data_IF_973799251279
#
_entry.id   IF_973799251279
#
_cell.length_a   1.000
_cell.length_b   1.000
_cell.length_c   1.000
_cell.angle_alpha   90.00
_cell.angle_beta   90.00
_cell.angle_gamma   90.00
#
_symmetry.space_group_name_H-M   'P 1'
#
loop_
_entity.id
_entity.type
_entity.pdbx_description
1 polymer ?
#
# COMPACT_ATOMS: atom_id res chain seq x y z
N UNK A 1 23.08 -9.14 -20.01
CA UNK A 1 21.84 -10.45 -20.98
C UNK A 1 20.64 -9.96 -20.17
N UNK A 2 20.54 -10.36 -19.09
CA UNK A 2 19.22 -9.94 -18.29
C UNK A 2 18.46 -8.28 -18.28
N UNK A 3 19.82 -7.28 -19.27
CA UNK A 3 18.91 -6.14 -19.00
C UNK A 3 17.98 -5.91 -20.36
N UNK A 4 18.76 -6.23 -21.44
CA UNK A 4 17.62 -6.79 -22.16
C UNK A 4 16.48 -7.59 -22.48
N UNK A 5 16.29 -8.36 -21.72
CA UNK A 5 15.41 -9.18 -21.08
C UNK A 5 13.98 -8.71 -20.44
N UNK A 6 14.69 -8.04 -19.52
CA UNK A 6 13.66 -6.99 -18.48
C UNK A 6 13.16 -6.06 -19.69
N UNK A 7 13.72 -5.58 -20.46
CA UNK A 7 13.27 -4.09 -21.22
C UNK A 7 12.44 -5.29 -22.47
N UNK A 8 12.69 -6.33 -23.25
CA UNK A 8 11.38 -7.43 -24.09
C UNK A 8 10.47 -7.65 -22.75
N UNK A 9 10.24 -7.66 -21.58
CA UNK A 9 9.13 -8.34 -20.88
C UNK A 9 8.40 -6.77 -20.61
N UNK A 10 8.77 -5.25 -20.61
CA UNK A 10 8.62 -4.46 -20.38
C UNK A 10 8.16 -3.63 -21.21
N UNK A 11 8.91 -3.99 -22.92
CA UNK A 11 8.01 -3.55 -24.09
C UNK A 11 7.01 -4.27 -24.48
N UNK A 12 6.74 -5.60 -24.07
CA UNK A 12 5.72 -6.63 -24.18
C UNK A 12 4.13 -6.39 -23.42
N UNK A 13 4.91 -5.68 -22.18
CA UNK A 13 3.50 -5.37 -21.10
C UNK A 13 2.78 -3.91 -21.79
N UNK A 14 3.59 -3.14 -22.54
CA UNK A 14 3.81 -1.80 -23.25
C UNK A 14 2.56 -2.17 -24.59
N UNK A 15 3.39 -3.01 -25.25
CA UNK A 15 2.24 -3.63 -26.12
C UNK A 15 0.96 -4.27 -26.04
N UNK A 16 0.80 -5.12 -24.99
CA UNK A 16 -0.84 -5.39 -24.21
C UNK A 16 -1.30 -4.17 -23.95
N UNK A 17 -1.31 -3.34 -23.23
CA UNK A 17 -1.55 -2.30 -22.55
C UNK A 17 -1.87 -0.83 -23.87
N UNK A 18 -1.17 -1.41 -24.59
CA UNK A 18 -1.37 -0.01 -25.89
C UNK A 18 -2.70 -0.77 -26.62
N UNK A 19 -2.55 -2.63 -26.75
CA UNK A 19 -3.73 -3.01 -27.89
C UNK A 19 -5.11 -3.04 -26.62
N UNK A 20 -4.97 -2.66 -25.54
CA UNK A 20 -6.40 -2.80 -25.00
C UNK A 20 -6.80 -1.40 -25.31
N UNK A 21 -6.37 -0.64 -25.41
CA UNK A 21 -6.78 1.25 -25.70
C UNK A 21 -7.67 0.78 -26.50
N UNK A 22 -9.21 1.37 -26.90
CA UNK A 22 -9.99 2.08 -27.77
C UNK A 22 -9.17 2.71 -28.79
N UNK A 23 -8.37 3.46 -28.71
CA UNK A 23 -8.00 4.52 -29.42
C UNK A 23 -6.18 3.48 -30.11
N UNK A 24 -6.48 2.42 -30.70
CA UNK A 24 -5.55 1.68 -31.09
C UNK A 24 -4.91 2.13 -32.25
N UNK A 25 -3.69 1.83 -32.07
CA UNK A 25 -2.68 2.80 -33.91
C UNK A 25 -2.27 1.39 -34.47
N UNK A 26 -2.50 0.71 -35.52
CA UNK A 26 -2.12 -0.74 -35.75
C UNK A 26 -0.45 -0.25 -36.37
N UNK A 27 -0.12 1.09 -36.47
CA UNK A 27 1.17 1.63 -36.62
C UNK A 27 2.36 2.10 -35.50
N UNK A 28 1.44 2.08 -34.25
CA UNK A 28 2.35 2.23 -32.91
C UNK A 28 2.48 0.81 -32.29
N UNK A 29 1.28 -0.17 -32.88
CA UNK A 29 1.80 -1.39 -32.35
C UNK A 29 2.89 -2.34 -33.38
N UNK A 30 2.47 -2.03 -34.63
CA UNK A 30 3.64 -2.36 -35.48
C UNK A 30 5.41 -2.41 -35.23
N UNK A 31 5.57 -1.02 -35.08
CA UNK A 31 6.61 -0.36 -34.38
C UNK A 31 7.23 -1.03 -33.22
N UNK A 32 6.08 -1.40 -32.07
CA UNK A 32 6.49 -2.12 -30.93
C UNK A 32 6.87 -3.39 -30.98
N UNK A 33 6.37 -4.14 -32.41
CA UNK A 33 6.68 -5.75 -32.55
C UNK A 33 8.05 -5.40 -33.56
N UNK A 34 8.42 -4.19 -34.17
CA UNK A 34 9.63 -4.14 -35.15
C UNK A 34 11.21 -4.67 -34.46
N UNK A 35 11.05 -3.58 -33.66
CA UNK A 35 12.53 -3.22 -32.99
C UNK A 35 12.60 -3.30 -31.61
N UNK A 36 13.32 -3.84 -30.91
CA UNK A 36 13.48 -4.13 -29.36
C UNK A 36 14.05 -2.28 -29.08
N UNK A 37 12.99 -1.35 -28.61
CA UNK A 37 13.20 -0.04 -28.22
C UNK A 37 13.78 0.06 -26.80
N UNK A 38 14.62 1.13 -26.68
CA UNK A 38 15.15 1.59 -25.39
C UNK A 38 14.31 1.85 -24.78
N UNK A 39 14.61 2.09 -23.27
CA UNK A 39 13.87 2.53 -21.94
C UNK A 39 13.18 3.90 -22.13
N UNK A 40 13.73 4.81 -22.69
CA UNK A 40 13.78 6.06 -22.77
C UNK A 40 12.50 6.45 -23.88
N UNK A 41 12.48 5.53 -25.11
CA UNK A 41 11.69 5.75 -26.16
C UNK A 41 10.46 4.86 -25.49
N UNK A 42 10.27 3.73 -24.96
CA UNK A 42 9.58 3.75 -24.23
C UNK A 42 8.56 4.52 -23.57
N UNK A 43 9.17 4.94 -22.52
CA UNK A 43 8.56 6.16 -21.76
C UNK A 43 8.13 7.28 -22.52
N UNK A 44 8.61 8.19 -23.07
CA UNK A 44 8.12 9.10 -23.96
C UNK A 44 7.52 9.14 -25.15
N UNK A 45 7.48 8.19 -25.95
CA UNK A 45 7.20 8.03 -27.43
C UNK A 45 5.54 7.00 -27.20
N UNK A 46 5.49 6.03 -25.66
CA UNK A 46 4.48 5.08 -25.50
C UNK A 46 3.63 5.35 -24.26
N UNK A 47 4.22 5.43 -23.48
CA UNK A 47 3.80 5.52 -21.81
C UNK A 47 3.07 7.02 -21.63
N UNK A 48 4.08 7.95 -21.70
CA UNK A 48 4.19 8.90 -21.30
C UNK A 48 2.72 9.68 -22.04
N UNK A 49 2.24 9.70 -23.83
CA UNK A 49 1.49 9.79 -24.31
C UNK A 49 -0.24 9.36 -24.42
N UNK A 50 0.42 7.81 -23.69
CA UNK A 50 -1.10 7.08 -23.82
C UNK A 50 -1.67 7.17 -22.20
N UNK A 51 -0.65 7.99 -21.44
CA UNK A 51 -1.29 7.85 -20.19
C UNK A 51 -0.83 6.47 -19.47
N UNK A 52 0.01 5.57 -19.50
CA UNK A 52 0.28 4.19 -19.18
C UNK A 52 0.88 4.32 -17.82
N UNK A 53 0.31 4.49 -16.64
CA UNK A 53 1.00 4.56 -15.45
C UNK A 53 1.62 3.36 -14.88
N UNK A 54 1.42 2.39 -15.08
CA UNK A 54 1.65 1.22 -14.68
C UNK A 54 3.21 0.80 -15.47
N UNK A 55 2.94 0.91 -16.84
CA UNK A 55 4.29 0.50 -17.58
C UNK A 55 4.56 1.80 -17.68
N UNK A 56 5.07 3.27 -17.22
CA UNK A 56 5.95 3.78 -16.63
C UNK A 56 6.75 3.34 -15.36
N UNK A 57 5.81 3.01 -14.52
CA UNK A 57 6.38 2.28 -13.19
C UNK A 57 7.16 1.00 -13.35
N UNK A 58 6.97 0.17 -14.37
CA UNK A 58 8.11 -0.79 -14.69
C UNK A 58 9.20 -0.48 -15.68
N UNK A 59 8.78 0.46 -16.50
CA UNK A 59 10.09 1.32 -17.47
C UNK A 59 10.79 1.67 -16.20
N UNK A 60 10.24 2.41 -15.30
CA UNK A 60 11.59 3.47 -14.42
C UNK A 60 11.97 2.25 -13.39
N UNK A 61 11.59 1.07 -13.17
CA UNK A 61 12.23 0.14 -12.37
C UNK A 61 13.12 -0.92 -12.98
N UNK A 62 12.69 -1.26 -14.16
CA UNK A 62 13.69 -2.16 -15.38
C UNK A 62 15.19 -1.22 -15.10
N UNK A 63 14.75 0.45 -15.48
CA UNK A 63 15.44 1.56 -16.10
C UNK A 63 16.71 1.45 -14.81
N UNK A 64 16.23 1.38 -13.92
CA UNK A 64 16.64 1.40 -12.31
C UNK A 64 16.91 3.27 -12.05
N UNK A 65 15.80 3.92 -12.56
CA UNK A 65 15.91 5.17 -12.44
C UNK A 65 15.08 5.35 -11.29
N UNK A 66 15.17 6.22 -10.50
CA UNK A 66 14.72 6.77 -9.10
C UNK A 66 14.68 8.48 -9.42
N UNK A 67 13.06 8.83 -9.05
CA UNK A 67 13.04 9.92 -8.73
C UNK A 67 11.72 10.29 -7.87
N UNK A 68 11.84 10.15 -6.13
CA UNK A 68 10.78 10.17 -5.17
C UNK A 68 9.86 10.12 -5.60
N UNK A 69 9.50 12.01 -5.89
CA UNK A 69 8.71 12.95 -6.39
C UNK A 69 7.73 12.31 -8.11
N UNK A 70 8.29 11.81 -8.81
CA UNK A 70 7.84 11.09 -9.89
C UNK A 70 7.50 9.68 -9.32
N UNK A 71 7.76 8.77 -9.29
CA UNK A 71 7.31 7.44 -8.50
C UNK A 71 6.24 7.60 -7.75
N UNK A 72 6.10 8.40 -6.70
CA UNK A 72 5.43 8.86 -5.91
C UNK A 72 4.08 9.36 -6.74
N UNK A 73 3.84 10.21 -7.61
CA UNK A 73 3.05 10.62 -8.91
C UNK A 73 2.60 9.72 -9.58
N UNK A 74 3.64 8.56 -9.98
CA UNK A 74 2.49 7.38 -10.73
C UNK A 74 1.79 6.72 -10.01
N UNK A 75 2.55 6.33 -8.90
CA UNK A 75 1.39 6.01 -8.08
C UNK A 75 0.01 6.40 -7.59
N UNK A 76 0.06 7.60 -7.35
CA UNK A 76 -0.93 8.41 -7.40
C UNK A 76 -1.87 8.61 -8.58
N UNK A 77 -1.84 8.42 -9.89
CA UNK A 77 -2.05 8.56 -10.96
C UNK A 77 -2.94 7.18 -11.10
N UNK A 78 -2.19 6.52 -10.78
CA UNK A 78 -2.40 4.35 -11.10
C UNK A 78 -3.61 4.68 -10.12
N UNK A 79 -3.48 4.97 -8.36
CA UNK A 79 -4.62 4.83 -7.79
C UNK A 79 -6.19 6.10 -8.33
N UNK A 80 -5.60 7.17 -8.55
CA UNK A 80 -6.75 7.94 -9.09
C UNK A 80 -7.48 7.17 -10.18
N UNK A 81 -6.52 6.92 -11.53
CA UNK A 81 -7.22 6.31 -12.31
C UNK A 81 -8.09 5.08 -12.43
N UNK A 82 -8.19 4.13 -11.15
CA UNK A 82 -8.86 3.03 -10.75
C UNK A 82 -9.66 3.60 -9.75
N UNK A 83 -9.63 4.19 -8.78
CA UNK A 83 -10.53 5.05 -8.08
C UNK A 83 -11.95 5.73 -8.90
N UNK A 84 -11.28 6.32 -10.26
CA UNK A 84 -12.04 7.39 -10.98
C UNK A 84 -13.10 6.13 -12.21
N UNK A 85 -12.64 5.01 -12.07
CA UNK A 85 -13.81 3.87 -12.73
C UNK A 85 -14.80 3.26 -11.67
N UNK A 86 -14.48 3.58 -10.01
CA UNK A 86 -14.93 2.96 -9.43
C UNK A 86 -16.25 4.12 -8.73
N UNK A 87 -16.64 5.60 -9.84
CA UNK A 87 -17.11 6.60 -8.71
C UNK A 87 -18.50 5.89 -8.87
N UNK A 88 -19.01 4.86 -9.40
CA UNK A 88 -20.53 4.57 -9.50
C UNK A 88 -21.05 3.65 -8.55
N UNK A 89 -19.64 2.76 -8.44
CA UNK A 89 -19.57 1.36 -7.80
C UNK A 89 -20.13 1.83 -5.96
N UNK A 90 -20.46 0.72 -5.71
CA UNK A 90 -20.56 0.38 -4.34
C UNK A 90 -19.64 0.22 -3.45
N UNK A 91 -19.49 -0.07 -2.26
CA UNK A 91 -18.32 0.56 -1.06
C UNK A 91 -17.47 -1.16 -1.78
N UNK A 92 -18.17 -2.55 -1.33
CA UNK A 92 -17.38 -3.74 -1.34
C UNK A 92 -16.66 -3.78 -2.91
N UNK A 93 -17.34 -3.29 -3.89
CA UNK A 93 -17.07 -3.22 -5.10
C UNK A 93 -15.99 -2.33 -5.55
N UNK A 94 -15.92 -1.13 -4.50
CA UNK A 94 -14.79 -0.47 -4.73
C UNK A 94 -13.18 -0.52 -3.60
N UNK A 95 -14.03 -1.17 -2.65
CA UNK A 95 -12.36 -2.13 -1.81
C UNK A 95 -12.28 -3.57 -2.57
N UNK A 96 -12.55 -3.92 -3.00
CA UNK A 96 -12.39 -5.10 -3.61
C UNK A 96 -11.91 -5.39 -5.01
N UNK A 97 -11.80 -4.30 -6.06
CA UNK A 97 -11.13 -3.81 -6.94
C UNK A 97 -10.18 -2.81 -7.02
N UNK A 98 -9.84 -2.11 -6.28
CA UNK A 98 -8.70 -1.35 -5.62
C UNK A 98 -8.12 -2.06 -4.99
N UNK A 99 -7.91 -2.70 -3.96
CA UNK A 99 -7.46 -3.66 -3.36
C UNK A 99 -6.69 -4.87 -4.06
N UNK A 100 -7.50 -5.42 -5.19
CA UNK A 100 -6.99 -6.57 -5.98
C UNK A 100 -5.97 -6.01 -6.73
N UNK A 101 -6.23 -4.76 -6.91
CA UNK A 101 -4.91 -4.31 -8.10
C UNK A 101 -4.10 -3.83 -7.57
N UNK A 102 -3.73 -3.26 -5.78
CA UNK A 102 -2.65 -2.76 -5.46
C UNK A 102 -1.96 -4.12 -4.66
N UNK A 103 -2.88 -5.59 -4.62
CA UNK A 103 -2.06 -6.39 -3.95
C UNK A 103 -1.10 -7.28 -5.10
N UNK A 104 -1.84 -6.89 -6.57
CA UNK A 104 -1.17 -7.44 -7.56
C UNK A 104 -0.33 -6.21 -7.90
N UNK A 105 0.02 -5.29 -8.05
CA UNK A 105 1.71 -4.30 -7.95
C UNK A 105 1.80 -4.33 -7.22
N UNK A 106 1.46 -4.58 -5.73
CA UNK A 106 2.23 -5.05 -4.53
C UNK A 106 3.21 -6.17 -4.48
N UNK A 107 2.92 -7.17 -4.92
CA UNK A 107 3.77 -7.94 -5.06
C UNK A 107 4.91 -8.30 -6.22
N UNK A 108 4.89 -7.07 -7.48
CA UNK A 108 6.07 -7.01 -7.81
C UNK A 108 7.02 -6.03 -7.19
N UNK A 109 6.15 -4.57 -6.92
CA UNK A 109 7.54 -3.93 -6.38
C UNK A 109 7.51 -3.84 -4.45
N UNK A 110 6.76 -4.59 -3.73
CA UNK A 110 7.27 -4.30 -2.75
C UNK A 110 8.50 -4.81 -1.85
N UNK A 111 9.06 -5.26 -2.90
CA UNK A 111 10.51 -5.97 -2.46
C UNK A 111 11.35 -4.34 -3.01
N UNK A 112 11.21 -3.74 -3.61
CA UNK A 112 11.82 -2.91 -4.45
C UNK A 112 11.56 -1.81 -3.65
N UNK A 113 12.47 -0.74 -2.40
CA UNK A 113 11.91 0.15 -1.29
C UNK A 113 11.83 1.39 -2.36
N UNK A 114 12.48 1.55 -3.36
CA UNK A 114 12.48 2.43 -4.12
C UNK A 114 11.24 2.72 -5.29
N UNK A 115 11.23 2.05 -5.45
CA UNK A 115 9.82 2.11 -6.58
C UNK A 115 8.36 1.63 -5.72
N UNK A 116 8.21 1.36 -4.33
CA UNK A 116 7.49 1.32 -3.67
C UNK A 116 7.50 2.54 -2.22
N UNK A 117 6.31 3.42 -2.65
CA UNK A 117 6.75 4.22 -1.37
C UNK A 117 5.64 3.86 -0.54
N UNK A 118 5.82 3.29 0.22
CA UNK A 118 5.17 2.45 1.21
C UNK A 118 4.21 3.21 2.32
N UNK A 119 5.01 4.47 2.91
CA UNK A 119 4.31 5.53 3.87
C UNK A 119 3.24 5.98 2.94
N UNK A 120 3.48 6.71 1.85
CA UNK A 120 2.58 7.40 1.02
C UNK A 120 1.16 6.07 0.43
N UNK A 121 1.61 4.94 0.60
CA UNK A 121 0.77 4.44 0.18
C UNK A 121 -0.34 3.93 0.87
N UNK A 122 0.31 3.40 2.23
CA UNK A 122 -0.29 3.48 3.52
C UNK A 122 -0.98 4.35 3.84
N UNK A 123 -0.72 5.58 3.71
CA UNK A 123 -1.86 6.56 3.93
C UNK A 123 -3.18 6.83 3.33
N UNK A 124 -2.68 6.61 1.54
CA UNK A 124 -3.83 6.92 0.68
C UNK A 124 -4.36 5.59 0.65
N UNK A 125 -4.41 4.59 0.84
CA UNK A 125 -5.37 3.48 1.03
C UNK A 125 -6.03 3.63 2.10
N UNK A 126 -5.46 3.97 3.22
CA UNK A 126 -6.20 4.41 4.74
C UNK A 126 -7.04 5.83 4.60
N UNK A 127 -6.91 6.62 4.03
CA UNK A 127 -7.55 7.87 3.69
C UNK A 127 -9.00 7.17 2.66
N UNK A 128 -8.83 6.27 1.68
CA UNK A 128 -9.79 5.90 0.77
C UNK A 128 -10.46 4.33 1.49
N UNK A 129 -10.09 3.88 2.61
CA UNK A 129 -10.68 2.79 3.76
C UNK A 129 -11.79 3.77 4.39
N UNK A 130 -11.38 4.66 4.94
CA UNK A 130 -12.10 5.97 6.14
C UNK A 130 -13.13 6.39 4.96
N UNK A 131 -12.93 7.03 3.37
CA UNK A 131 -14.12 7.71 2.80
C UNK A 131 -15.16 6.34 2.13
N UNK A 132 -14.81 5.44 1.71
CA UNK A 132 -15.64 4.35 1.26
C UNK A 132 -16.09 3.76 2.48
N UNK A 133 -15.95 3.90 4.41
CA UNK A 133 -16.32 2.86 5.24
C UNK A 133 -15.70 1.60 5.10
N UNK A 134 -14.75 1.03 4.78
CA UNK A 134 -14.13 0.01 4.44
C UNK A 134 -13.62 -0.54 6.20
N UNK A 135 -13.66 -1.73 6.07
CA UNK A 135 -13.06 -2.31 8.02
C UNK A 135 -11.67 -1.65 8.07
N UNK A 136 -11.64 -1.79 9.22
CA UNK A 136 -10.10 -1.03 9.94
C UNK A 136 -9.51 -3.07 9.59
N UNK A 137 -8.01 -2.65 9.06
CA UNK A 137 -7.30 -3.67 8.51
C UNK A 137 -7.51 -4.01 6.76
N UNK A 138 -8.68 -3.43 5.99
CA UNK A 138 -8.24 -3.36 4.68
C UNK A 138 -7.38 -3.11 3.96
N UNK A 139 -6.63 -1.36 4.31
CA UNK A 139 -5.35 -1.44 3.64
C UNK A 139 -3.94 -2.46 4.41
N UNK A 140 -3.92 -2.72 5.30
CA UNK A 140 -2.97 -4.21 5.95
C UNK A 140 -3.22 -4.91 5.43
N UNK A 141 -3.87 -6.14 5.25
CA UNK A 141 -4.43 -7.01 4.44
C UNK A 141 -3.64 -6.69 3.11
N UNK A 142 -3.80 -5.77 2.41
CA UNK A 142 -3.52 -5.66 0.83
C UNK A 142 -2.17 -5.41 1.50
N UNK A 143 -0.81 -4.88 1.86
CA UNK A 143 0.55 -4.29 2.11
C UNK A 143 0.75 -5.84 2.71
N UNK A 144 -0.06 -6.32 3.60
CA UNK A 144 1.19 -8.02 3.78
C UNK A 144 0.83 -8.65 2.88
N UNK A 145 -0.27 -9.04 1.89
CA UNK A 145 -0.25 -9.85 0.88
C UNK A 145 0.37 -9.71 0.00
N UNK A 146 1.13 -7.90 -0.20
CA UNK A 146 2.29 -7.50 -0.97
C UNK A 146 3.25 -7.80 -0.65
N UNK A 147 3.52 -8.76 0.23
CA UNK A 147 4.90 -9.08 0.89
C UNK A 147 6.02 -8.03 1.90
N UNK A 148 5.26 -6.96 2.21
CA UNK A 148 5.37 -5.98 3.49
C UNK A 148 5.98 -6.63 4.70
N UNK A 149 6.44 -6.89 5.59
CA UNK A 149 6.67 -7.61 6.66
C UNK A 149 5.84 -6.95 7.69
N UNK A 150 5.34 -7.60 8.47
CA UNK A 150 4.79 -6.80 9.46
C UNK A 150 5.49 -6.25 10.35
N UNK A 151 6.57 -6.21 10.58
CA UNK A 151 7.06 -5.30 11.18
C UNK A 151 7.86 -4.20 10.58
N UNK A 152 8.17 -4.19 9.70
CA UNK A 152 7.96 -2.81 8.40
C UNK A 152 6.88 -2.14 8.37
N UNK A 153 5.75 -2.84 8.23
CA UNK A 153 3.83 -2.00 8.25
C UNK A 153 3.65 -1.45 9.76
N UNK A 154 4.13 -2.24 10.47
CA UNK A 154 3.96 -1.58 12.15
C UNK A 154 4.85 -0.27 12.08
N UNK A 155 6.07 -0.13 12.13
CA UNK A 155 6.48 0.86 12.31
C UNK A 155 5.65 2.28 11.22
N UNK A 156 5.57 1.81 9.94
CA UNK A 156 4.80 2.84 9.36
C UNK A 156 3.68 3.71 9.91
N UNK A 157 2.69 2.37 10.06
CA UNK A 157 1.56 3.04 11.53
C UNK A 157 1.78 3.89 12.23
N UNK A 158 3.01 3.58 13.08
CA UNK A 158 3.60 4.20 14.21
C UNK A 158 3.92 5.43 13.51
N UNK A 159 4.34 5.70 12.54
CA UNK A 159 4.99 7.11 12.62
C UNK A 159 3.75 7.99 11.58
N UNK A 160 2.72 7.57 11.10
CA UNK A 160 1.76 7.83 10.63
C UNK A 160 1.15 8.58 11.17
N UNK A 161 0.48 7.91 12.96
CA UNK A 161 0.40 8.19 13.71
C UNK A 161 0.92 9.35 14.73
N UNK A 162 1.90 9.30 14.96
CA UNK A 162 3.05 10.43 15.63
C UNK A 162 2.82 11.45 14.84
N UNK A 163 2.87 11.33 13.32
CA UNK A 163 2.99 12.63 12.27
C UNK A 163 1.76 13.47 13.01
N UNK A 164 0.43 13.22 13.13
CA UNK A 164 -1.44 13.83 13.69
C UNK A 164 -1.47 14.20 12.70
N UNK A 165 -1.46 13.68 11.71
CA UNK A 165 -1.98 14.55 10.01
C UNK A 165 -3.54 14.70 10.30
N UNK A 166 -3.85 15.76 10.14
CA UNK A 166 -5.30 16.44 10.53
C UNK A 166 -6.37 15.42 9.02
N UNK A 167 -5.77 14.86 8.18
CA UNK A 167 -7.45 13.89 7.31
C UNK A 167 -7.68 13.40 8.03
N UNK A 168 -7.06 12.63 9.40
CA UNK A 168 -8.43 11.67 9.92
C UNK A 168 -9.25 12.74 10.79
N UNK A 169 -9.29 14.13 11.43
CA UNK A 169 -9.95 14.92 12.19
C UNK A 169 -10.85 15.47 10.61
N UNK A 170 -10.43 15.72 10.26
CA UNK A 170 -10.87 16.65 8.62
C UNK A 170 -12.02 15.14 8.25
N UNK A 171 -11.68 13.83 8.11
CA UNK A 171 -13.22 12.67 7.76
C UNK A 171 -13.97 12.61 8.69
N UNK A 172 -13.42 13.30 10.12
CA UNK A 172 -15.01 12.86 11.04
C UNK A 172 -14.38 11.43 11.62
N UNK A 173 -12.96 10.70 11.45
CA UNK A 173 -12.62 9.77 12.08
C UNK A 173 -11.16 9.79 12.71
N UNK A 174 -11.27 10.58 13.90
CA UNK A 174 -10.02 10.89 14.25
C UNK A 174 -9.35 9.68 15.24
N UNK A 175 -9.50 8.54 15.57
CA UNK A 175 -9.03 7.61 15.86
C UNK A 175 -9.12 6.38 15.39
N UNK A 176 -8.77 6.90 14.02
CA UNK A 176 -8.64 5.64 12.33
C UNK A 176 -7.28 4.53 13.06
N UNK A 177 -6.35 5.26 12.60
CA UNK A 177 -5.28 4.76 13.27
C UNK A 177 -5.06 3.98 14.23
N UNK A 178 -5.71 4.19 14.99
CA UNK A 178 -5.22 4.10 16.45
C UNK A 178 -6.48 2.74 16.09
N UNK A 179 -7.83 2.64 15.83
CA UNK A 179 -8.41 1.14 15.24
C UNK A 179 -7.40 0.37 14.42
N UNK A 180 -6.90 1.07 13.50
CA UNK A 180 -6.15 -0.30 12.41
C UNK A 180 -4.93 -0.79 13.29
N UNK A 181 -4.39 -0.06 14.36
CA UNK A 181 -3.08 -0.72 14.67
C UNK A 181 -3.36 -1.55 16.22
N UNK A 182 -4.88 -1.10 16.83
CA UNK A 182 -5.20 -2.23 17.51
C UNK A 182 -5.71 -3.77 16.17
N UNK A 183 -6.59 -3.71 15.36
CA UNK A 183 -6.64 -4.52 14.49
C UNK A 183 -5.55 -5.39 14.19
N UNK A 184 -4.54 -4.55 14.02
CA UNK A 184 -2.77 -5.32 13.48
C UNK A 184 -2.15 -5.58 14.99
N UNK A 185 -2.09 -5.48 16.06
CA UNK A 185 -2.14 -6.20 16.88
C UNK A 185 -2.50 -7.25 17.29
N UNK A 186 -3.81 -7.17 16.81
CA UNK A 186 -5.28 -8.40 17.43
C UNK A 186 -4.21 -9.51 16.56
N UNK A 187 -4.07 -9.47 15.29
CA UNK A 187 -3.55 -10.25 14.08
C UNK A 187 -2.22 -10.99 14.28
N UNK A 188 -1.46 -10.04 15.13
CA UNK A 188 -0.17 -10.19 16.16
C UNK A 188 -0.32 -11.30 17.35
N UNK A 189 -1.38 -11.07 17.84
CA UNK A 189 -1.30 -11.86 19.56
C UNK A 189 -2.77 -12.66 18.88
N UNK A 190 -3.62 -13.11 18.09
CA UNK A 190 -4.34 -14.03 17.45
C UNK A 190 -3.48 -15.70 17.63
N UNK A 191 -3.56 -16.42 18.11
CA UNK A 191 -2.67 -17.66 17.48
C UNK A 191 -4.22 -18.52 16.85
N UNK A 192 -5.18 -18.44 16.47
CA UNK A 192 -5.81 -19.10 16.02
C UNK A 192 -5.55 -18.75 14.34
N UNK A 193 -5.03 -17.39 13.78
CA UNK A 193 -4.58 -16.84 12.75
C UNK A 193 -2.99 -17.35 12.33
N UNK A 194 -2.41 -18.12 13.54
CA UNK A 194 -1.04 -18.07 13.24
C UNK A 194 -0.02 -17.29 13.97
N UNK A 195 -0.70 -15.77 13.88
CA UNK A 195 -0.37 -14.73 15.09
C UNK A 195 1.01 -14.43 14.61
N UNK A 196 1.94 -14.33 15.86
CA UNK A 196 3.42 -13.71 15.63
C UNK A 196 3.86 -15.52 14.90
N UNK A 197 3.85 -15.89 14.91
CA UNK A 197 4.31 -16.99 14.19
C UNK A 197 4.25 -17.35 12.53
N UNK A 198 3.17 -16.84 12.29
CA UNK A 198 2.76 -16.84 10.86
C UNK A 198 3.57 -15.47 9.74
N UNK A 199 3.29 -14.64 11.10
CA UNK A 199 3.92 -12.62 10.78
C UNK A 199 5.52 -12.44 10.69
N UNK A 200 6.15 -13.26 11.89
CA UNK A 200 7.01 -12.93 12.46
C UNK A 200 8.19 -13.72 12.43
N UNK A 201 9.29 -13.59 11.57
CA UNK A 201 10.41 -14.28 11.89
C UNK A 201 11.06 -14.83 13.22
N UNK A 202 11.57 -15.71 14.05
CA UNK A 202 11.16 -16.02 15.32
C UNK A 202 12.50 -15.13 16.06
N UNK A 203 14.14 -15.03 15.28
CA UNK A 203 15.02 -13.90 15.70
C UNK A 203 14.39 -12.74 16.13
N UNK A 204 13.02 -11.96 15.31
CA UNK A 204 12.82 -10.54 15.62
C UNK A 204 11.51 -10.07 16.57
N UNK A 205 10.89 -11.59 16.67
CA UNK A 205 9.68 -11.49 17.76
C UNK A 205 10.06 -10.85 18.99
N UNK A 206 10.97 -10.88 20.10
CA UNK A 206 11.04 -10.22 20.81
C UNK A 206 11.27 -8.64 20.60
N UNK A 207 12.03 -8.03 20.00
CA UNK A 207 12.28 -6.80 19.70
C UNK A 207 10.74 -5.88 19.65
N UNK A 208 10.24 -6.87 18.12
CA UNK A 208 8.78 -6.42 18.06
C UNK A 208 7.77 -6.19 19.13
N UNK A 209 7.91 -7.60 19.58
CA UNK A 209 7.04 -7.35 20.96
C UNK A 209 6.96 -5.98 21.67
N UNK A 210 8.59 -6.01 22.10
CA UNK A 210 9.29 -4.94 23.05
C UNK A 210 8.71 -3.59 22.48
N UNK A 211 8.69 -3.26 21.13
CA UNK A 211 7.95 -2.17 20.20
C UNK A 211 6.79 -1.77 20.38
N UNK A 212 5.64 -3.44 20.21
CA UNK A 212 4.54 -2.84 20.78
C UNK A 212 3.99 -2.54 21.65
N UNK A 213 4.25 -3.32 22.56
CA UNK A 213 4.10 -2.48 24.12
C UNK A 213 4.48 -1.26 24.71
N UNK A 214 5.60 -0.73 23.78
CA UNK A 214 5.92 0.72 24.48
C UNK A 214 4.93 1.24 23.40
N UNK A 215 4.60 0.85 21.83
CA UNK A 215 3.46 1.91 21.17
C UNK A 215 1.94 2.02 21.92
N UNK A 216 2.03 0.76 22.18
CA UNK A 216 0.67 0.24 22.97
C UNK A 216 0.23 1.72 24.57
N UNK A 217 1.24 1.60 25.20
CA UNK A 217 1.70 2.66 26.21
C UNK A 217 1.34 4.23 25.77
N UNK A 218 1.79 4.69 24.63
CA UNK A 218 1.96 5.42 24.16
C UNK A 218 0.55 6.09 23.74
N UNK A 219 -0.53 5.15 22.86
CA UNK A 219 -1.71 4.87 22.59
C UNK A 219 -2.64 5.05 23.63
N UNK A 220 -2.42 4.46 24.53
CA UNK A 220 -3.51 4.49 26.06
C UNK A 220 -3.16 5.69 26.61
N UNK A 221 -1.67 6.45 26.55
CA UNK A 221 -1.83 7.70 27.41
C UNK A 221 -2.29 8.89 26.19
N UNK A 222 -2.46 8.94 25.23
CA UNK A 222 -2.68 10.21 24.37
C UNK A 222 -4.35 9.92 24.20
N UNK A 223 -5.25 8.59 24.49
CA UNK A 223 -6.45 8.09 24.57
C UNK A 223 -6.47 8.52 25.37
N UNK A 224 -6.47 8.35 26.85
CA UNK A 224 -6.90 9.44 28.17
C UNK A 224 -6.80 10.84 27.80
N UNK A 225 -5.79 11.43 27.31
CA UNK A 225 -6.08 12.65 27.46
C UNK A 225 -7.08 13.39 25.88
N UNK A 226 -7.06 12.66 25.09
CA UNK A 226 -8.14 12.91 23.89
C UNK A 226 -9.61 12.12 24.38
N UNK A 227 -10.76 13.28 24.85
CA UNK A 227 -12.49 12.57 24.81
C UNK A 227 -12.50 12.74 22.88
N UNK A 228 -12.39 11.78 23.00
CA UNK A 228 -13.87 11.48 21.70
C UNK A 228 -14.60 10.01 21.70
N UNK A 229 -15.68 10.03 21.00
CA UNK A 229 -16.38 9.36 21.71
C UNK A 229 -16.66 7.45 21.37
N UNK A 230 -15.16 7.34 20.49
CA UNK A 230 -14.76 6.23 20.33
C UNK A 230 -13.22 5.41 21.48
N UNK A 231 -13.17 6.43 21.87
CA UNK A 231 -11.53 6.50 22.83
C UNK A 231 -11.62 5.49 23.96
N UNK A 232 -13.08 5.66 24.71
CA UNK A 232 -13.48 4.41 25.57
C UNK A 232 -13.37 3.02 25.09
N UNK A 233 -13.58 3.14 24.15
CA UNK A 233 -13.46 1.38 23.77
C UNK A 233 -12.03 1.17 22.90
N UNK A 234 -11.14 1.88 22.12
CA UNK A 234 -10.15 1.78 22.07
C UNK A 234 -9.33 1.35 23.37
N UNK A 235 -9.62 1.68 24.72
CA UNK A 235 -8.85 2.33 25.62
C UNK A 235 -9.07 0.49 26.20
N UNK A 236 -10.13 0.21 26.47
CA UNK A 236 -10.32 -1.22 27.33
C UNK A 236 -9.65 -2.05 26.15
N UNK A 237 -9.84 -2.09 24.72
CA UNK A 237 -9.27 -2.90 23.49
C UNK A 237 -7.37 -2.68 23.99
N UNK A 238 -6.97 -1.54 23.93
CA UNK A 238 -5.43 -1.55 24.08
C UNK A 238 -4.64 -2.25 25.40
N UNK A 239 -6.02 -1.97 26.38
CA UNK A 239 -5.65 -2.56 27.60
C UNK A 239 -5.90 -4.27 27.66
N UNK A 240 -6.49 -4.71 26.85
CA UNK A 240 -6.51 -6.29 26.65
C UNK A 240 -5.08 -6.45 25.86
N UNK A 241 -4.80 -5.85 25.20
CA UNK A 241 -3.92 -6.31 23.87
C UNK A 241 -2.59 -6.11 24.77
N UNK A 242 -2.59 -4.78 25.59
CA UNK A 242 -0.94 -4.89 26.46
C UNK A 242 -0.91 -5.90 27.70
N UNK A 243 -1.75 -6.80 27.77
CA UNK A 243 -1.55 -7.94 28.58
C UNK A 243 -1.70 -9.29 27.92
N UNK A 244 -2.13 -9.09 27.11
CA UNK A 244 -1.64 -10.42 26.14
C UNK A 244 -0.10 -10.15 24.94
N UNK A 245 0.35 -9.01 25.37
CA UNK A 245 1.25 -8.71 24.72
C UNK A 245 2.71 -9.27 25.71
N UNK A 246 2.64 -8.77 26.85
CA UNK A 246 3.43 -9.18 27.67
C UNK A 246 3.27 -10.25 28.26
N UNK A 247 2.90 -11.19 27.59
CA UNK A 247 2.17 -12.29 27.56
C UNK A 247 3.29 -13.53 27.31
N UNK A 248 3.77 -12.70 26.14
CA UNK A 248 4.12 -13.56 24.51
C UNK A 248 6.01 -13.23 24.64
#
# INVERSE_FOLDING_TARGET
>A
MEEKMDVAKVQSQVLEAVSRLPSRNADTISRLHSDLLDVTQLYEQFAEPLGLWECKLAILHCANHYDSALVTSIWQNIINAEVKKLSSADTETKLATLGSKMKTLGRTYAQSEQFFPLEFLVKTLETYSVRWNGPPGWAVSIILTAGVSFQRLFAVYNRLYGAKDVVWQAEGKPNHLLKVLADMLNRLVDSSTGGLAALVPTADRRALIGQCVEAVGVYLTDLFCTTHATSPALIAEFRTLQGKLELL
#
